data_IF_003557329302
#
_entry.id   IF_003557329302
#
_cell.length_a   1.000
_cell.length_b   1.000
_cell.length_c   1.000
_cell.angle_alpha   90.00
_cell.angle_beta   90.00
_cell.angle_gamma   90.00
#
_symmetry.space_group_name_H-M   'P 1'
#
loop_
_entity.id
_entity.type
_entity.pdbx_description
1 polymer ?
#
# COMPACT_ATOMS: atom_id res chain seq x y z
N UNK A 1 -24.22 -1.90 -19.46
CA UNK A 1 -23.21 -1.33 -17.85
C UNK A 1 -24.57 -0.72 -17.32
N UNK A 2 -25.14 -1.49 -16.11
CA UNK A 2 -26.37 -0.97 -15.42
C UNK A 2 -26.06 -0.83 -13.77
N UNK A 3 -27.11 -0.60 -13.07
CA UNK A 3 -26.89 0.21 -11.81
C UNK A 3 -25.64 1.42 -11.38
N UNK A 4 -25.56 1.76 -10.08
CA UNK A 4 -25.14 2.58 -9.80
C UNK A 4 -23.75 2.03 -8.78
N UNK A 5 -22.75 2.57 -8.70
CA UNK A 5 -21.55 1.83 -7.82
C UNK A 5 -21.19 3.13 -7.03
N UNK A 6 -20.43 2.80 -5.91
CA UNK A 6 -20.21 3.84 -5.05
C UNK A 6 -18.13 3.57 -4.86
N UNK A 7 -17.70 4.89 -5.36
CA UNK A 7 -16.13 3.80 -5.38
C UNK A 7 -15.63 5.03 -3.84
N UNK A 8 -14.66 4.41 -3.73
CA UNK A 8 -13.73 4.94 -2.23
C UNK A 8 -12.42 4.64 -2.79
N UNK A 9 -11.63 5.79 -3.00
CA UNK A 9 -10.18 5.42 -3.51
C UNK A 9 -9.18 5.98 -2.95
N UNK A 10 -7.78 5.28 -2.52
CA UNK A 10 -6.89 5.93 -1.52
C UNK A 10 -5.41 5.53 -2.91
N UNK A 11 -4.53 6.70 -2.52
CA UNK A 11 -3.47 6.37 -3.05
C UNK A 11 -2.39 5.12 -1.97
N UNK A 12 -1.19 5.04 -3.40
CA UNK A 12 -0.25 3.73 -3.08
C UNK A 12 -0.18 3.75 -1.34
N UNK A 13 0.27 4.85 -0.98
CA UNK A 13 0.45 4.93 0.26
C UNK A 13 -0.46 4.64 1.39
N UNK A 14 -1.72 4.79 0.88
CA UNK A 14 -2.69 4.08 1.79
C UNK A 14 -2.02 2.90 2.46
N UNK A 15 -1.18 2.01 1.65
CA UNK A 15 -1.08 0.30 2.07
C UNK A 15 -0.90 0.26 3.81
N UNK A 16 0.18 1.28 4.56
CA UNK A 16 0.52 1.00 5.76
C UNK A 16 -0.90 1.29 6.57
N UNK A 17 -1.83 2.23 6.66
CA UNK A 17 -3.06 2.79 7.45
C UNK A 17 -4.20 1.84 6.85
N UNK A 18 -4.11 1.70 5.56
CA UNK A 18 -5.11 0.30 5.30
C UNK A 18 -4.79 -0.82 5.76
N UNK A 19 -3.38 -1.47 5.97
CA UNK A 19 -2.81 -2.24 6.74
C UNK A 19 -2.87 -3.49 5.19
N UNK A 20 -2.67 -2.92 4.59
CA UNK A 20 -1.92 -4.18 3.53
C UNK A 20 -1.96 -5.89 4.02
N UNK A 21 -2.64 -6.71 3.33
CA UNK A 21 -2.68 -8.52 3.87
C UNK A 21 -0.86 -8.31 3.29
N UNK A 22 -0.01 -8.87 3.93
CA UNK A 22 1.77 -9.32 3.28
C UNK A 22 1.48 -10.15 2.26
N UNK A 23 2.48 -9.98 1.37
CA UNK A 23 2.32 -10.36 -0.25
C UNK A 23 2.07 -12.34 0.06
N UNK A 24 2.72 -12.41 1.19
CA UNK A 24 2.74 -14.07 1.31
C UNK A 24 0.98 -14.78 1.54
N UNK A 25 0.46 -14.05 1.85
CA UNK A 25 -0.95 -14.35 2.56
C UNK A 25 -2.07 -14.30 1.71
N UNK A 26 -3.09 -15.34 1.50
CA UNK A 26 -3.94 -15.46 0.51
C UNK A 26 -4.81 -14.58 -0.09
N UNK A 27 -5.17 -13.21 0.79
CA UNK A 27 -5.44 -12.15 1.04
C UNK A 27 -4.61 -10.61 0.20
N UNK A 28 -3.32 -11.48 -0.02
CA UNK A 28 -2.81 -10.35 -1.12
C UNK A 28 -3.52 -9.23 -1.82
N UNK A 29 -3.39 -8.18 -1.53
CA UNK A 29 -3.91 -6.95 -2.53
C UNK A 29 -4.83 -6.57 -1.82
N UNK A 30 -5.51 -6.77 -0.69
CA UNK A 30 -6.94 -6.51 -0.05
C UNK A 30 -6.20 -5.59 1.27
N UNK A 31 -7.21 -4.84 1.73
CA UNK A 31 -7.17 -4.30 3.34
C UNK A 31 -7.36 -5.02 4.57
N UNK A 32 -6.52 -4.78 5.50
CA UNK A 32 -7.28 -6.32 6.78
C UNK A 32 -8.21 -4.88 7.09
N UNK A 33 -8.33 -4.08 6.96
CA UNK A 33 -8.97 -3.10 7.52
C UNK A 33 -10.40 -3.51 6.88
N UNK A 34 -11.56 -3.50 8.30
CA UNK A 34 -13.03 -2.78 7.46
C UNK A 34 -13.38 -1.83 7.72
N UNK A 35 -13.64 -0.81 6.71
CA UNK A 35 -13.67 0.57 6.36
C UNK A 35 -15.09 0.86 7.26
N UNK A 36 -16.07 0.08 6.69
CA UNK A 36 -17.21 0.15 7.45
C UNK A 36 -17.32 0.30 9.21
N UNK A 37 -16.46 -0.10 9.97
CA UNK A 37 -16.31 -0.60 11.40
C UNK A 37 -14.94 -0.72 11.48
N UNK A 38 -14.02 0.53 11.63
CA UNK A 38 -12.78 0.44 11.77
C UNK A 38 -12.64 -0.16 13.35
N UNK A 39 -11.65 -1.13 13.77
CA UNK A 39 -11.51 -1.09 14.94
C UNK A 39 -10.15 -0.39 15.32
N UNK A 40 -9.92 0.78 15.40
CA UNK A 40 -8.83 2.03 15.39
C UNK A 40 -7.98 1.57 17.01
N UNK A 41 -8.43 0.29 17.63
CA UNK A 41 -7.40 -0.41 18.69
C UNK A 41 -6.65 -1.05 17.98
N UNK A 42 -7.03 -2.08 17.23
CA UNK A 42 -6.14 -3.04 16.71
C UNK A 42 -5.40 -2.69 15.14
N UNK A 43 -6.11 -1.35 14.70
CA UNK A 43 -5.87 -0.60 13.44
C UNK A 43 -5.28 0.72 13.72
N UNK A 44 -4.69 1.28 14.77
CA UNK A 44 -4.36 2.81 14.61
C UNK A 44 -4.22 3.48 13.85
N UNK A 45 -3.00 3.54 12.70
CA UNK A 45 -2.66 4.06 11.27
C UNK A 45 -4.03 4.40 10.74
N UNK A 46 -4.95 3.50 10.60
CA UNK A 46 -5.90 3.47 9.62
C UNK A 46 -7.10 4.86 10.01
N UNK A 47 -7.23 5.53 11.14
CA UNK A 47 -7.28 6.56 11.70
C UNK A 47 -6.99 7.69 10.45
N UNK A 48 -5.52 7.86 10.16
CA UNK A 48 -4.95 8.48 9.28
C UNK A 48 -5.28 8.97 8.12
N UNK A 49 -5.57 7.41 7.34
CA UNK A 49 -6.28 7.31 6.30
C UNK A 49 -7.60 7.74 5.48
N UNK A 50 -8.59 7.39 6.98
CA UNK A 50 -9.80 7.95 6.89
C UNK A 50 -9.94 9.06 7.40
N UNK A 51 -8.67 9.85 7.87
CA UNK A 51 -8.75 11.51 7.96
C UNK A 51 -8.19 12.24 6.78
N UNK A 52 -7.69 11.43 5.95
CA UNK A 52 -6.95 12.34 4.85
C UNK A 52 -7.95 12.24 3.55
N UNK A 53 -8.96 11.94 3.91
CA UNK A 53 -10.08 11.34 2.48
C UNK A 53 -10.06 10.87 1.59
N UNK A 54 -10.20 9.87 1.29
CA UNK A 54 -9.89 9.33 -0.06
C UNK A 54 -10.70 9.84 -1.25
N UNK A 55 -10.25 9.87 -2.70
CA UNK A 55 -11.28 9.77 -3.31
C UNK A 55 -12.33 9.60 -3.78
N UNK A 56 -13.42 10.00 -3.90
CA UNK A 56 -14.84 9.53 -3.85
C UNK A 56 -15.70 9.55 -5.65
N UNK A 57 -16.11 8.51 -5.65
CA UNK A 57 -16.80 8.79 -7.30
C UNK A 57 -17.96 8.01 -7.35
N UNK A 58 -19.39 8.39 -7.62
CA UNK A 58 -20.40 7.58 -8.19
C UNK A 58 -20.50 7.43 -9.30
N UNK A 59 -20.44 5.85 -10.04
CA UNK A 59 -20.59 5.47 -11.18
C UNK A 59 -21.63 5.22 -11.37
N UNK A 60 -22.49 5.99 -12.78
CA UNK A 60 -23.95 5.87 -13.39
C UNK A 60 -23.68 4.56 -15.14
N UNK A 61 -24.80 4.09 -15.48
CA UNK A 61 -24.41 3.88 -16.69
C UNK A 61 -24.18 4.44 -17.54
N UNK A 62 -23.17 4.36 -18.38
CA UNK A 62 -22.46 5.38 -19.35
C UNK A 62 -21.19 5.88 -19.10
N UNK A 63 -20.79 6.24 -17.88
CA UNK A 63 -19.77 6.00 -17.38
C UNK A 63 -18.28 5.42 -17.12
N UNK A 64 -17.21 6.28 -17.39
CA UNK A 64 -16.34 5.16 -17.46
C UNK A 64 -15.17 5.94 -16.04
N UNK A 65 -14.52 5.63 -15.13
CA UNK A 65 -13.48 5.79 -13.94
C UNK A 65 -11.64 5.10 -14.46
N UNK A 66 -11.24 6.11 -14.75
CA UNK A 66 -9.70 5.43 -14.73
C UNK A 66 -9.53 5.22 -13.22
N UNK A 67 -8.79 4.33 -13.00
CA UNK A 67 -7.96 4.00 -11.19
C UNK A 67 -6.66 3.17 -11.84
N UNK A 68 -5.78 4.14 -11.49
CA UNK A 68 -4.47 3.98 -11.64
C UNK A 68 -3.98 2.72 -11.11
N UNK A 69 -2.71 2.18 -11.67
CA UNK A 69 -2.41 1.16 -11.06
C UNK A 69 -2.02 1.29 -9.75
N UNK A 70 -1.81 0.29 -8.85
CA UNK A 70 -1.91 0.20 -7.26
C UNK A 70 -2.99 0.92 -6.91
N UNK A 71 -3.77 2.04 -7.05
CA UNK A 71 -4.57 2.79 -5.61
C UNK A 71 -5.53 1.47 -5.68
N UNK A 72 -5.56 1.85 -4.06
CA UNK A 72 -6.61 1.22 -3.54
C UNK A 72 -7.86 1.99 -3.85
N UNK A 73 -8.99 0.63 -3.84
CA UNK A 73 -10.77 1.20 -4.11
C UNK A 73 -11.49 0.26 -3.86
N UNK A 74 -11.99 0.64 -2.80
CA UNK A 74 -13.23 0.08 -2.30
C UNK A 74 -14.97 0.48 -2.70
N UNK A 75 -15.71 -0.76 -3.26
CA UNK A 75 -16.48 -0.49 -4.19
C UNK A 75 -18.14 -0.92 -3.78
N UNK A 76 -19.00 -0.06 -3.62
CA UNK A 76 -20.55 -0.37 -2.91
C UNK A 76 -21.39 -0.33 -4.57
N UNK A 77 -22.18 -1.39 -4.27
CA UNK A 77 -23.32 -1.23 -5.21
C UNK A 77 -24.47 -0.03 -4.40
N UNK A 78 -25.38 0.77 -4.75
CA UNK A 78 -26.46 1.58 -4.15
C UNK A 78 -27.47 0.61 -3.97
N UNK A 79 -28.48 1.18 -3.22
CA UNK A 79 -29.74 0.77 -3.25
C UNK A 79 -30.28 1.33 -4.09
N UNK A 80 -29.87 2.36 -4.40
CA UNK A 80 -30.64 3.71 -5.41
C UNK A 80 -31.20 3.25 -6.68
N UNK A 81 -30.67 2.19 -6.64
CA UNK A 81 -30.85 1.19 -8.42
C UNK A 81 -30.80 0.24 -8.09
N UNK A 82 -31.96 -0.54 -7.23
CA UNK A 82 -32.32 -2.06 -7.71
C UNK A 82 -31.31 -2.66 -6.84
N UNK A 83 -31.47 -3.91 -6.79
CA UNK A 83 -30.89 -5.38 -6.32
C UNK A 83 -29.54 -5.65 -7.14
N UNK A 84 -29.30 -5.19 -8.05
CA UNK A 84 -27.66 -5.50 -8.75
C UNK A 84 -27.89 -3.96 -9.54
N UNK A 85 -25.91 -4.41 -9.95
CA UNK A 85 -25.57 -3.93 -10.73
C UNK A 85 -24.29 -4.74 -11.79
N UNK A 86 -24.38 -3.85 -13.06
CA UNK A 86 -23.18 -4.59 -13.95
C UNK A 86 -22.13 -3.45 -14.08
N UNK A 87 -21.09 -4.17 -13.67
CA UNK A 87 -19.68 -3.10 -14.82
C UNK A 87 -18.86 -3.83 -15.63
N UNK A 88 -18.24 -3.36 -16.28
CA UNK A 88 -16.84 -4.15 -17.18
C UNK A 88 -15.59 -3.21 -16.92
N UNK A 89 -14.78 -3.97 -16.66
CA UNK A 89 -13.37 -3.12 -16.49
C UNK A 89 -12.40 -4.10 -17.66
N UNK A 90 -11.72 -3.36 -17.96
CA UNK A 90 -10.72 -3.45 -19.26
C UNK A 90 -9.17 -2.87 -17.99
N UNK A 91 -8.29 -3.69 -18.08
CA UNK A 91 -7.14 -4.13 -17.51
C UNK A 91 -5.82 -3.52 -18.65
N UNK A 92 -4.96 -2.75 -18.45
CA UNK A 92 -3.63 -2.61 -19.18
C UNK A 92 -2.91 -3.56 -18.44
N UNK A 93 -1.69 -3.51 -18.95
CA UNK A 93 -0.46 -4.10 -18.85
C UNK A 93 0.29 -2.78 -19.21
N UNK A 94 0.98 -2.48 -17.93
CA UNK A 94 1.79 -1.24 -18.01
C UNK A 94 3.37 -2.37 -18.56
N UNK A 95 3.88 -2.14 -19.53
CA UNK A 95 5.48 -2.44 -20.28
C UNK A 95 6.25 -1.72 -19.37
N UNK A 96 6.98 -2.44 -18.56
CA UNK A 96 8.14 -2.55 -18.24
C UNK A 96 9.30 -2.02 -19.29
N UNK A 97 9.31 -1.26 -20.19
CA UNK A 97 10.46 -0.79 -20.65
C UNK A 97 11.45 0.18 -19.43
N UNK A 98 12.63 -0.07 -19.45
CA UNK A 98 13.71 0.29 -18.46
C UNK A 98 13.33 1.58 -18.67
N UNK A 99 13.30 2.85 -18.46
CA UNK A 99 13.26 3.76 -18.69
C UNK A 99 14.10 4.05 -17.35
N UNK A 100 15.19 5.28 -17.30
CA UNK A 100 15.71 6.32 -16.08
C UNK A 100 15.02 5.84 -15.10
N UNK A 101 15.63 5.37 -13.71
CA UNK A 101 15.00 5.55 -12.49
C UNK A 101 14.30 6.62 -12.79
N UNK A 102 13.18 7.11 -12.48
CA UNK A 102 12.27 8.44 -12.42
C UNK A 102 12.44 8.87 -11.25
N UNK A 103 13.02 10.05 -11.14
CA UNK A 103 13.36 11.02 -9.41
C UNK A 103 12.32 12.31 -9.52
N UNK A 104 11.37 12.28 -8.84
CA UNK A 104 11.42 11.77 -7.54
C UNK A 104 10.69 10.42 -7.42
N UNK A 105 10.95 9.15 -7.01
CA UNK A 105 10.42 7.71 -7.34
C UNK A 105 8.98 7.97 -7.31
N UNK A 106 7.93 7.33 -8.24
CA UNK A 106 6.88 7.17 -8.06
C UNK A 106 6.50 6.46 -6.87
N UNK A 107 5.12 6.61 -6.09
CA UNK A 107 4.24 6.07 -5.22
C UNK A 107 4.09 4.18 -5.82
N UNK A 108 3.42 4.24 -7.17
CA UNK A 108 3.23 2.79 -7.42
C UNK A 108 4.78 2.28 -7.63
N UNK A 109 5.85 2.60 -8.05
CA UNK A 109 7.07 1.93 -8.12
C UNK A 109 7.35 1.85 -6.71
N UNK A 110 7.17 2.59 -5.44
CA UNK A 110 7.41 2.24 -3.97
C UNK A 110 6.72 1.23 -3.37
N UNK A 111 5.56 1.06 -4.04
CA UNK A 111 5.09 -0.13 -3.58
C UNK A 111 5.37 -1.43 -4.31
N UNK A 112 5.48 -1.43 -5.82
CA UNK A 112 5.98 -2.58 -6.37
C UNK A 112 7.56 -3.00 -5.44
N UNK A 113 8.29 -1.74 -5.36
CA UNK A 113 9.81 -2.56 -5.01
C UNK A 113 9.16 -3.19 -3.56
N UNK A 114 8.20 -2.37 -2.70
CA UNK A 114 8.20 -3.00 -0.87
C UNK A 114 7.78 -4.65 -1.40
N UNK A 115 7.33 -4.52 -2.13
CA UNK A 115 6.31 -6.05 -2.70
C UNK A 115 7.39 -7.10 -3.07
N UNK A 116 8.70 -6.54 -3.62
CA UNK A 116 9.19 -7.21 -4.01
C UNK A 116 10.38 -7.73 -3.06
N UNK A 117 10.83 -6.81 -1.98
CA UNK A 117 11.83 -6.87 -1.06
C UNK A 117 11.16 -7.83 -0.37
N UNK A 118 9.91 -7.90 0.16
CA UNK A 118 9.29 -8.26 1.29
C UNK A 118 9.56 -10.15 1.02
N UNK A 119 8.96 -10.19 -0.93
CA UNK A 119 8.94 -11.37 -1.11
C UNK A 119 10.32 -11.95 -1.25
N UNK A 120 11.43 -11.61 -1.77
CA UNK A 120 12.89 -11.84 -1.45
C UNK A 120 13.06 -12.19 -0.21
N UNK A 121 12.35 -11.70 0.90
CA UNK A 121 12.77 -11.91 2.36
C UNK A 121 11.86 -13.15 2.80
N UNK A 122 10.71 -13.13 2.49
CA UNK A 122 10.16 -14.13 2.61
C UNK A 122 10.86 -15.65 2.59
N UNK A 123 11.50 -15.58 1.48
CA UNK A 123 11.92 -16.96 0.77
C UNK A 123 12.92 -17.42 1.72
N UNK A 124 14.08 -16.28 2.36
CA UNK A 124 15.08 -16.55 3.22
C UNK A 124 14.20 -17.67 4.83
N UNK A 125 13.28 -16.78 5.50
CA UNK A 125 12.90 -16.79 6.72
C UNK A 125 11.43 -17.11 6.97
N UNK A 126 10.54 -17.79 5.93
CA UNK A 126 8.94 -17.07 5.61
C UNK A 126 8.56 -15.70 6.46
N UNK A 127 7.31 -15.62 6.13
CA UNK A 127 6.44 -14.09 6.43
C UNK A 127 6.84 -13.93 7.40
N UNK A 128 6.51 -14.31 9.05
CA UNK A 128 6.95 -14.01 9.82
C UNK A 128 7.88 -13.18 10.59
N UNK A 129 9.19 -13.38 9.55
CA UNK A 129 10.61 -13.27 9.77
C UNK A 129 10.28 -11.48 9.43
N UNK A 130 9.91 -11.28 8.17
CA UNK A 130 9.67 -10.00 7.46
C UNK A 130 9.18 -8.64 8.68
N UNK A 131 8.39 -8.97 9.42
CA UNK A 131 7.92 -8.60 10.19
C UNK A 131 8.87 -7.88 11.64
N UNK A 132 9.73 -9.46 11.83
CA UNK A 132 10.60 -9.33 12.74
C UNK A 132 12.04 -8.45 12.39
N UNK A 133 11.94 -8.28 11.13
CA UNK A 133 13.45 -7.68 10.41
C UNK A 133 12.73 -6.38 10.66
N UNK A 134 11.76 -5.71 10.04
CA UNK A 134 11.05 -4.42 9.54
C UNK A 134 11.20 -3.62 11.08
N UNK A 135 10.81 -4.38 12.17
CA UNK A 135 11.14 -3.41 13.64
C UNK A 135 12.23 -3.57 13.89
N UNK A 136 13.29 -4.61 13.54
CA UNK A 136 14.57 -4.39 14.29
C UNK A 136 15.30 -3.21 13.01
N UNK A 137 14.80 -3.00 11.96
CA UNK A 137 15.52 -1.94 11.59
C UNK A 137 15.15 -0.58 11.81
N UNK A 138 13.77 -0.26 11.88
CA UNK A 138 13.25 0.77 12.72
C UNK A 138 14.00 0.76 14.22
N UNK A 139 14.30 -0.08 14.77
CA UNK A 139 15.30 0.51 16.20
C UNK A 139 16.55 0.22 15.86
N UNK A 140 17.05 0.10 14.86
CA UNK A 140 18.98 0.52 14.32
C UNK A 140 18.63 1.81 13.95
N UNK A 141 17.27 2.38 13.35
CA UNK A 141 17.91 3.40 12.43
C UNK A 141 17.61 4.52 13.81
N UNK A 142 16.68 4.42 14.58
CA UNK A 142 16.04 5.39 15.94
C UNK A 142 17.39 5.24 16.74
N UNK A 143 18.56 4.49 17.22
CA UNK A 143 19.40 4.33 17.99
C UNK A 143 20.56 4.23 17.49
N UNK A 144 20.61 4.49 15.84
CA UNK A 144 22.19 4.49 15.39
C UNK A 144 22.66 6.19 16.15
N UNK A 145 23.82 5.45 16.19
CA UNK A 145 25.04 6.65 16.68
C UNK A 145 26.43 6.65 15.37
N UNK A 146 27.04 7.32 15.37
CA UNK A 146 28.06 8.02 14.24
C UNK A 146 29.33 7.39 15.31
N UNK A 147 30.01 6.14 14.94
CA UNK A 147 30.57 5.90 15.88
C UNK A 147 31.38 4.92 14.66
N UNK A 148 32.83 6.01 14.58
CA UNK A 148 34.03 5.68 13.63
C UNK A 148 33.47 5.48 12.60
N UNK A 149 32.49 6.15 12.15
CA UNK A 149 31.90 6.22 10.86
C UNK A 149 32.24 7.67 9.83
N UNK A 150 32.36 7.47 8.54
CA UNK A 150 32.54 8.95 7.59
C UNK A 150 30.56 9.24 8.29
N UNK A 151 31.08 10.89 7.96
CA UNK A 151 29.76 11.60 7.96
C UNK A 151 28.64 11.39 6.89
N UNK A 152 28.91 10.90 5.33
CA UNK A 152 28.44 10.53 4.14
C UNK A 152 27.72 9.03 4.39
N UNK A 153 28.82 8.97 5.01
CA UNK A 153 28.24 7.21 5.16
C UNK A 153 27.29 6.92 6.12
N UNK A 154 27.70 7.07 6.97
CA UNK A 154 26.52 7.37 8.14
C UNK A 154 24.96 7.99 7.80
N UNK A 155 24.78 8.91 6.79
CA UNK A 155 23.56 9.09 6.35
C UNK A 155 22.86 8.21 5.34
N UNK A 156 23.89 7.84 4.72
CA UNK A 156 23.26 6.75 3.39
C UNK A 156 23.21 5.53 4.50
N UNK A 157 23.77 5.16 5.57
CA UNK A 157 23.17 4.09 6.18
C UNK A 157 22.10 4.55 6.98
N UNK A 158 21.59 5.64 7.31
CA UNK A 158 20.27 5.96 8.30
C UNK A 158 19.11 5.96 7.12
N UNK A 159 19.67 6.49 6.07
CA UNK A 159 18.97 6.50 4.74
C UNK A 159 18.28 5.27 4.52
N UNK A 160 18.90 4.10 4.44
CA UNK A 160 18.95 2.98 3.93
C UNK A 160 17.70 1.53 4.78
N UNK A 161 18.22 2.11 6.28
CA UNK A 161 17.34 1.50 7.41
C UNK A 161 15.99 2.19 7.41
N UNK A 162 15.87 3.72 7.43
CA UNK A 162 14.49 4.14 7.17
C UNK A 162 13.84 3.66 6.31
N UNK A 163 14.23 3.81 5.14
CA UNK A 163 13.63 3.40 4.11
C UNK A 163 13.05 2.34 3.74
N UNK A 164 14.04 1.00 4.05
CA UNK A 164 13.48 -0.45 4.23
C UNK A 164 12.86 -0.30 4.96
N UNK A 165 12.80 0.10 6.57
CA UNK A 165 12.14 0.09 7.75
C UNK A 165 10.36 0.46 7.24
N UNK A 166 10.74 1.44 6.39
CA UNK A 166 9.43 1.79 5.75
C UNK A 166 8.18 1.44 4.54
N UNK A 167 9.30 0.38 3.78
CA UNK A 167 9.11 0.46 2.24
C UNK A 167 8.32 -1.38 3.14
N UNK A 168 9.12 -2.02 4.66
CA UNK A 168 8.26 -3.20 4.77
C UNK A 168 6.79 -2.87 6.25
N UNK A 169 6.51 -2.12 6.13
CA UNK A 169 5.68 -1.60 7.16
C UNK A 169 5.75 -2.15 8.67
N UNK A 170 5.13 -1.75 9.05
CA UNK A 170 5.31 -2.24 10.64
C UNK A 170 5.18 -3.43 10.83
N UNK A 171 5.50 -4.67 10.36
CA UNK A 171 5.42 -6.51 10.22
C UNK A 171 4.09 -6.20 11.23
N UNK A 172 2.88 -6.85 10.36
CA UNK A 172 2.07 -7.72 11.13
C UNK A 172 2.46 -8.73 12.26
#
# INVERSE_FOLDING_TARGET
VEGEKHFLLFDPRAAEGLYAFPVSHPYDEYAMVDLQNVDTKSFPLARNVLEKRGAVATLRPGEALFIPTHWWHHVQGTAACGSWSISVNFWFAIHKVLMESPHPFPQHLELELARHVELLLSDVGGSASVGVLARDLRKDAENAEPKDMDEAFFAVRLFLLDRLAALLGAGN
#
